data_IF_710557881314
#
_entry.id   IF_710557881314
#
_cell.length_a   1.000
_cell.length_b   1.000
_cell.length_c   1.000
_cell.angle_alpha   90.00
_cell.angle_beta   90.00
_cell.angle_gamma   90.00
#
_symmetry.space_group_name_H-M   'P 1'
#
loop_
_entity.id
_entity.type
_entity.pdbx_description
1 polymer ?
#
# COMPACT_ATOMS: atom_id res chain seq x y z
N UNK A 1 18.40 -13.27 6.89
CA UNK A 1 20.07 -14.10 7.64
C UNK A 1 20.05 -15.07 6.46
N UNK A 2 19.31 -15.77 6.25
CA UNK A 2 19.20 -16.82 4.69
C UNK A 2 19.59 -16.11 3.56
N UNK A 3 19.94 -14.68 3.08
CA UNK A 3 19.71 -14.29 2.00
C UNK A 3 21.60 -13.41 1.80
N UNK A 4 22.52 -13.59 3.30
CA UNK A 4 23.38 -13.01 3.81
C UNK A 4 23.15 -11.11 4.05
N UNK A 5 21.97 -11.00 4.59
CA UNK A 5 21.96 -9.35 4.80
C UNK A 5 22.01 -10.00 6.84
N UNK A 6 22.56 -8.83 7.25
CA UNK A 6 22.37 -8.65 8.24
C UNK A 6 21.89 -7.75 9.11
N UNK A 7 21.52 -7.93 10.70
CA UNK A 7 20.61 -7.23 11.53
C UNK A 7 21.04 -6.60 12.37
N UNK A 8 21.17 -4.93 11.63
CA UNK A 8 21.88 -4.09 12.61
C UNK A 8 21.33 -2.78 12.67
N UNK A 9 20.92 -2.45 13.98
CA UNK A 9 20.58 -1.21 14.72
C UNK A 9 20.93 -0.01 13.94
N UNK A 10 22.29 0.14 14.29
CA UNK A 10 23.57 0.89 13.62
C UNK A 10 23.03 1.04 12.30
N UNK A 11 23.07 2.36 11.61
CA UNK A 11 23.15 2.04 10.43
C UNK A 11 24.12 2.95 9.83
N UNK A 12 25.29 3.40 10.57
CA UNK A 12 26.33 4.49 10.24
C UNK A 12 27.23 4.33 9.41
N UNK A 13 27.40 3.02 8.91
CA UNK A 13 28.46 2.43 7.80
C UNK A 13 27.77 2.57 6.71
N UNK A 14 25.89 2.43 6.87
CA UNK A 14 25.75 2.42 5.08
C UNK A 14 25.50 3.94 4.59
N UNK A 15 26.00 3.45 3.16
CA UNK A 15 26.04 4.60 1.99
C UNK A 15 24.34 5.43 1.69
N UNK A 16 23.74 4.37 1.59
CA UNK A 16 22.46 4.51 0.94
C UNK A 16 21.57 3.50 2.03
N UNK A 17 20.26 4.56 2.06
CA UNK A 17 19.43 3.53 3.13
C UNK A 17 17.73 3.83 2.45
N UNK A 18 17.49 2.42 2.23
CA UNK A 18 16.07 2.64 2.06
C UNK A 18 14.66 2.06 2.73
N UNK A 19 13.81 2.78 3.07
CA UNK A 19 12.66 2.88 3.64
C UNK A 19 11.04 2.44 2.64
N UNK A 20 10.48 2.33 3.33
CA UNK A 20 8.90 2.53 2.57
C UNK A 20 8.03 3.89 2.97
N UNK A 21 8.02 4.29 3.94
CA UNK A 21 7.28 5.55 4.67
C UNK A 21 8.32 5.90 4.74
N UNK A 22 8.03 7.22 5.46
CA UNK A 22 8.64 8.55 6.53
C UNK A 22 9.70 7.99 7.40
N UNK A 23 10.56 8.46 7.26
CA UNK A 23 11.77 8.04 8.58
C UNK A 23 11.46 9.35 9.45
N UNK A 24 11.75 8.77 10.69
CA UNK A 24 11.43 9.99 12.12
C UNK A 24 12.79 10.35 12.06
N UNK A 25 12.41 12.36 11.92
CA UNK A 25 13.70 13.10 12.03
C UNK A 25 14.36 13.05 12.79
N UNK A 26 14.65 12.44 14.45
CA UNK A 26 15.60 12.08 14.89
C UNK A 26 16.52 11.08 14.85
N UNK A 27 16.32 10.16 13.81
CA UNK A 27 17.12 8.95 13.51
C UNK A 27 17.60 9.12 12.15
N UNK A 28 17.67 10.56 11.48
CA UNK A 28 18.08 10.45 10.20
C UNK A 28 19.47 10.97 10.41
N UNK A 29 20.51 10.60 9.75
CA UNK A 29 21.97 10.19 9.24
C UNK A 29 22.03 11.26 8.69
N UNK A 30 23.40 12.25 9.12
CA UNK A 30 23.94 13.03 7.95
C UNK A 30 24.88 12.53 7.14
N UNK A 31 24.90 13.07 5.73
CA UNK A 31 25.33 13.13 4.66
C UNK A 31 25.20 11.67 3.82
N UNK A 32 23.80 11.03 4.26
CA UNK A 32 23.40 9.86 4.17
C UNK A 32 22.41 9.89 2.47
N UNK A 33 22.36 9.13 1.55
CA UNK A 33 21.30 9.08 0.68
C UNK A 33 20.30 7.99 1.23
N UNK A 34 19.05 8.69 1.32
CA UNK A 34 17.58 7.78 1.65
C UNK A 34 16.95 7.95 0.32
N UNK A 35 16.16 6.84 0.06
CA UNK A 35 15.00 6.28 -0.85
C UNK A 35 14.14 5.97 -0.37
N UNK A 36 12.79 6.60 0.09
CA UNK A 36 11.54 6.02 0.05
C UNK A 36 9.90 6.91 -0.08
N UNK A 37 9.05 7.02 0.18
CA UNK A 37 7.86 7.80 0.09
C UNK A 37 8.09 8.89 0.92
N UNK A 38 8.58 10.27 0.00
CA UNK A 38 8.41 11.09 1.07
C UNK A 38 7.10 11.96 1.98
N UNK A 39 5.94 11.91 0.69
CA UNK A 39 4.89 12.59 0.62
C UNK A 39 5.13 14.26 0.75
N UNK A 40 6.12 14.52 0.37
CA UNK A 40 6.82 15.98 0.71
C UNK A 40 6.31 16.65 -0.72
N UNK A 41 6.23 16.00 -1.90
CA UNK A 41 5.51 16.78 -3.09
C UNK A 41 4.21 17.51 -2.72
N UNK A 42 3.51 16.88 -1.85
CA UNK A 42 2.04 17.48 -1.52
C UNK A 42 1.88 18.94 -0.57
N UNK A 43 3.37 19.23 -0.53
CA UNK A 43 3.36 20.62 0.52
C UNK A 43 3.08 21.81 -0.78
N UNK A 44 1.93 22.36 -0.61
CA UNK A 44 1.82 23.55 -0.93
C UNK A 44 1.79 24.98 -0.12
N UNK A 45 1.86 26.28 -0.56
CA UNK A 45 1.88 27.29 0.65
C UNK A 45 0.34 27.15 1.31
N UNK A 46 -0.49 26.78 0.85
CA UNK A 46 -1.68 26.45 1.53
C UNK A 46 -1.67 25.34 2.86
N UNK A 47 -1.04 24.71 2.44
CA UNK A 47 -0.75 22.87 3.64
C UNK A 47 0.15 23.49 4.32
N UNK A 48 0.88 24.55 4.07
CA UNK A 48 2.38 24.96 4.78
C UNK A 48 1.88 26.08 6.30
N UNK A 49 0.45 26.59 5.55
CA UNK A 49 -0.12 27.93 6.41
C UNK A 49 -1.07 26.83 7.46
N UNK A 50 -1.53 25.80 6.88
CA UNK A 50 -2.41 24.94 7.78
C UNK A 50 -2.17 23.79 8.79
N UNK A 51 -0.91 23.34 8.75
CA UNK A 51 -0.13 22.37 9.06
C UNK A 51 -0.61 22.30 10.93
N UNK A 52 -1.39 22.61 11.48
CA UNK A 52 -1.82 22.73 12.72
C UNK A 52 -2.86 21.18 12.62
N UNK A 53 -2.17 19.92 13.50
CA UNK A 53 -3.16 19.28 13.98
C UNK A 53 -3.39 17.88 12.64
N UNK A 54 -2.73 17.74 11.64
CA UNK A 54 -2.47 16.06 11.39
C UNK A 54 -1.41 15.00 11.97
N UNK A 55 -2.22 14.08 12.89
CA UNK A 55 -2.04 13.09 13.25
C UNK A 55 -0.93 12.43 12.23
N UNK A 56 0.51 12.41 12.30
CA UNK A 56 1.68 12.06 11.31
C UNK A 56 2.75 13.51 11.74
N UNK A 57 3.96 12.68 11.11
CA UNK A 57 5.00 13.44 11.34
C UNK A 57 4.89 14.67 10.10
N UNK A 58 5.48 15.79 10.39
CA UNK A 58 5.27 17.29 10.06
C UNK A 58 6.44 17.10 8.12
N UNK A 59 5.70 17.16 7.49
CA UNK A 59 6.63 16.66 5.99
C UNK A 59 7.04 18.07 6.01
N UNK A 60 6.78 18.88 6.49
CA UNK A 60 7.90 20.55 6.71
C UNK A 60 9.14 20.27 7.20
N UNK A 61 9.18 19.55 8.43
CA UNK A 61 10.07 19.19 9.66
C UNK A 61 10.66 18.19 8.77
N UNK A 62 10.14 17.27 8.47
CA UNK A 62 10.97 16.43 7.29
C UNK A 62 12.41 16.94 6.18
N UNK A 63 11.41 17.62 5.47
CA UNK A 63 12.26 18.32 4.54
C UNK A 63 12.97 19.47 4.90
N UNK A 64 12.87 20.03 6.03
CA UNK A 64 13.96 20.94 7.13
C UNK A 64 15.02 20.07 6.85
N UNK A 65 14.97 18.85 7.82
CA UNK A 65 15.92 17.94 8.33
C UNK A 65 16.51 17.44 7.66
N UNK A 66 16.09 16.91 6.24
CA UNK A 66 16.76 16.94 5.09
C UNK A 66 17.80 17.54 4.34
N UNK A 67 17.46 19.00 4.39
CA UNK A 67 18.87 19.85 4.24
C UNK A 67 19.41 19.97 5.31
N UNK A 68 18.90 20.28 6.59
CA UNK A 68 19.98 20.71 7.45
C UNK A 68 20.96 19.12 7.64
N UNK A 69 20.94 18.35 7.36
CA UNK A 69 21.25 16.97 7.60
C UNK A 69 22.04 17.07 6.43
N UNK A 70 21.84 17.56 5.30
CA UNK A 70 23.00 17.27 4.06
C UNK A 70 22.10 16.07 3.14
N UNK A 71 21.31 15.55 3.49
CA UNK A 71 20.91 14.25 2.97
C UNK A 71 20.74 14.26 1.18
N UNK A 72 20.74 13.42 0.67
CA UNK A 72 20.49 12.66 -0.88
C UNK A 72 19.21 12.26 -0.48
N UNK A 73 17.99 13.16 -0.98
CA UNK A 73 16.19 12.16 -1.10
C UNK A 73 16.24 11.92 -2.56
N UNK A 74 15.82 10.43 -2.63
CA UNK A 74 15.38 9.91 -3.67
C UNK A 74 13.86 9.29 -3.40
N UNK A 75 13.23 10.52 -3.64
CA UNK A 75 11.65 10.03 -3.56
C UNK A 75 11.13 9.25 -4.63
N UNK A 76 10.52 8.01 -3.70
CA UNK A 76 9.72 7.06 -5.03
C UNK A 76 8.88 7.78 -5.69
N UNK A 77 7.95 8.99 -5.21
CA UNK A 77 6.66 9.19 -5.68
C UNK A 77 7.21 10.26 -7.04
N UNK A 78 8.41 10.34 -6.77
CA UNK A 78 9.55 11.32 -8.01
C UNK A 78 9.57 10.54 -9.02
N UNK A 79 9.44 9.31 -8.99
CA UNK A 79 10.21 7.94 -10.12
C UNK A 79 9.06 7.88 -11.02
N UNK A 80 9.33 8.55 -12.00
CA UNK A 80 8.04 8.41 -13.02
C UNK A 80 9.05 7.57 -14.54
N UNK A 81 7.88 7.13 -15.57
CA UNK A 81 8.33 7.35 -16.64
C UNK A 81 8.03 8.42 -17.54
N UNK A 82 8.68 7.84 -18.96
CA UNK A 82 8.06 8.84 -20.21
C UNK A 82 6.90 9.42 -20.34
N UNK A 83 5.80 8.47 -19.75
CA UNK A 83 4.57 9.04 -19.50
C UNK A 83 3.97 10.09 -18.08
N UNK A 84 4.96 10.40 -17.45
CA UNK A 84 5.22 11.31 -15.92
C UNK A 84 3.85 10.22 -15.45
N UNK A 85 3.74 8.76 -15.59
CA UNK A 85 3.02 7.55 -14.49
C UNK A 85 3.96 7.63 -13.70
N UNK A 86 3.74 7.44 -12.45
CA UNK A 86 4.74 6.59 -11.04
C UNK A 86 5.25 5.57 -11.56
N UNK A 87 6.40 5.12 -11.43
CA UNK A 87 6.93 4.10 -11.61
C UNK A 87 6.69 3.35 -10.61
N UNK A 88 7.25 3.60 -9.56
CA UNK A 88 6.87 3.07 -8.30
C UNK A 88 5.62 3.33 -7.49
N UNK A 89 4.96 2.19 -7.07
CA UNK A 89 3.69 2.40 -6.18
C UNK A 89 2.80 0.57 -6.04
N UNK A 90 2.36 0.90 -4.33
CA UNK A 90 2.45 -0.43 -3.85
C UNK A 90 0.31 -0.29 -4.76
N UNK A 91 -0.04 0.21 -5.24
CA UNK A 91 -1.72 0.22 -5.09
C UNK A 91 -2.13 -0.99 -5.81
N UNK A 92 -1.78 -1.91 -6.15
CA UNK A 92 -1.92 -3.25 -6.76
C UNK A 92 -2.19 -4.24 -5.41
N UNK A 93 -0.82 -4.17 -4.75
CA UNK A 93 -0.76 -4.94 -3.25
C UNK A 93 -1.79 -4.86 -2.51
N UNK A 94 -1.81 -2.94 -2.10
CA UNK A 94 -3.42 -3.03 -1.64
C UNK A 94 -4.39 -3.68 -1.73
N UNK A 95 -4.62 -3.12 -3.05
CA UNK A 95 -5.78 -3.77 -3.44
C UNK A 95 -6.41 -5.11 -3.10
N UNK A 96 -5.09 -6.42 -3.47
CA UNK A 96 -5.12 -7.59 -3.22
C UNK A 96 -5.10 -7.63 -1.85
N UNK A 97 -4.49 -7.38 -0.89
CA UNK A 97 -4.21 -7.59 0.67
C UNK A 97 -5.81 -6.98 0.87
N UNK A 98 -5.90 -5.45 0.61
CA UNK A 98 -7.71 -4.98 1.07
C UNK A 98 -8.28 -6.00 1.12
N UNK A 99 -8.87 -6.60 -0.05
CA UNK A 99 -9.73 -7.23 -0.53
C UNK A 99 -9.82 -8.52 0.00
N UNK A 100 -8.32 -9.27 0.27
CA UNK A 100 -8.49 -10.76 0.74
C UNK A 100 -8.99 -10.45 2.15
N UNK A 101 -8.35 -9.44 2.89
CA UNK A 101 -8.68 -9.18 4.45
C UNK A 101 -10.11 -8.91 4.62
N UNK A 102 -11.24 -8.39 3.45
CA UNK A 102 -12.31 -7.46 3.34
C UNK A 102 -13.13 -9.33 3.54
N UNK A 103 -12.68 -9.84 2.07
CA UNK A 103 -13.47 -11.37 1.95
C UNK A 103 -13.44 -12.35 3.56
N UNK A 104 -12.15 -12.23 3.86
CA UNK A 104 -12.01 -12.89 5.19
C UNK A 104 -13.23 -12.41 6.90
N UNK A 105 -13.14 -11.33 6.52
CA UNK A 105 -14.16 -10.34 7.59
C UNK A 105 -15.72 -11.00 6.59
N UNK A 106 -16.23 -11.10 5.56
CA UNK A 106 -17.47 -11.05 5.65
C UNK A 106 -17.58 -13.13 5.79
N UNK A 107 -16.66 -13.94 5.56
CA UNK A 107 -16.61 -15.11 6.09
C UNK A 107 -17.04 -15.45 7.55
N UNK A 108 -16.25 -13.97 8.31
CA UNK A 108 -16.65 -14.08 9.85
C UNK A 108 -18.22 -13.91 10.48
N UNK A 109 -18.17 -12.79 9.41
CA UNK A 109 -20.19 -12.36 9.32
C UNK A 109 -20.76 -13.39 9.02
N UNK A 110 -20.62 -14.64 8.33
CA UNK A 110 -21.47 -15.09 8.01
C UNK A 110 -21.25 -16.65 8.66
N UNK A 111 -20.55 -16.69 9.90
CA UNK A 111 -19.80 -17.74 10.66
C UNK A 111 -19.57 -18.84 10.46
N UNK A 112 -18.40 -18.54 8.89
CA UNK A 112 -17.84 -19.57 8.32
C UNK A 112 -16.62 -19.26 8.83
N UNK A 113 -15.69 -20.65 8.26
CA UNK A 113 -13.77 -20.21 9.29
C UNK A 113 -13.99 -19.37 8.55
N UNK A 114 -12.83 -18.60 9.04
CA UNK A 114 -11.55 -17.63 8.71
C UNK A 114 -10.20 -18.00 8.31
N UNK A 115 -9.87 -16.86 7.35
CA UNK A 115 -8.73 -17.37 6.77
C UNK A 115 -7.83 -16.95 7.93
N UNK A 116 -6.43 -17.28 7.43
CA UNK A 116 -5.21 -16.97 7.88
C UNK A 116 -5.61 -15.23 7.60
N UNK A 117 -4.82 -14.05 8.61
CA UNK A 117 -4.51 -12.76 7.97
C UNK A 117 -3.56 -13.02 6.78
N UNK A 118 -3.59 -11.98 5.72
CA UNK A 118 -2.62 -11.33 4.81
C UNK A 118 -1.34 -11.54 4.87
N UNK A 119 -1.02 -10.65 6.26
CA UNK A 119 0.29 -10.66 6.92
C UNK A 119 1.00 -12.07 7.48
N UNK A 120 0.22 -13.00 7.56
CA UNK A 120 0.58 -14.16 7.77
C UNK A 120 0.55 -14.81 6.83
N UNK A 121 0.88 -14.99 5.71
CA UNK A 121 0.84 -15.86 4.48
C UNK A 121 1.79 -15.39 4.17
N UNK A 122 3.02 -16.09 3.73
CA UNK A 122 4.45 -16.22 2.97
C UNK A 122 4.41 -15.38 1.42
N UNK A 123 3.55 -15.87 0.96
CA UNK A 123 3.75 -15.27 -0.63
C UNK A 123 2.14 -14.86 -1.30
N UNK A 124 1.90 -14.43 -2.18
CA UNK A 124 0.91 -14.57 -3.24
C UNK A 124 0.17 -15.20 -3.58
N UNK A 125 1.25 -16.89 -4.44
CA UNK A 125 0.21 -17.52 -4.57
C UNK A 125 -0.37 -18.11 -3.47
N UNK A 126 0.29 -18.79 -2.21
CA UNK A 126 -0.66 -18.88 -0.92
C UNK A 126 -1.99 -18.03 -1.00
N UNK A 127 -1.54 -17.09 -0.53
CA UNK A 127 -3.21 -15.72 -0.65
C UNK A 127 -4.05 -16.86 -1.35
N UNK A 128 -3.70 -16.64 -2.94
CA UNK A 128 -4.83 -17.33 -3.54
C UNK A 128 -5.53 -18.47 -3.54
N UNK A 129 -4.30 -19.35 -3.63
CA UNK A 129 -4.53 -20.55 -3.35
C UNK A 129 -5.69 -21.15 -1.90
N UNK A 130 -5.81 -20.06 -0.82
CA UNK A 130 -5.96 -19.86 -0.03
C UNK A 130 -8.24 -19.21 -0.63
N UNK A 131 -8.02 -18.93 -1.66
CA UNK A 131 -9.52 -18.19 -1.80
C UNK A 131 -10.27 -19.26 -3.25
N UNK A 132 -9.49 -20.17 -3.72
CA UNK A 132 -9.83 -21.18 -5.22
C UNK A 132 -10.80 -22.25 -4.59
N UNK A 133 -10.74 -22.56 -3.32
CA UNK A 133 -11.92 -23.60 -2.66
C UNK A 133 -12.86 -23.00 -1.77
N UNK A 134 -12.95 -21.54 -1.57
CA UNK A 134 -13.94 -21.09 -0.64
C UNK A 134 -14.97 -20.67 -2.24
N UNK A 135 -16.21 -21.34 -1.09
CA UNK A 135 -17.65 -20.64 -1.59
C UNK A 135 -17.89 -19.23 -1.02
N UNK A 136 -18.00 -18.15 -1.27
CA UNK A 136 -18.40 -16.56 -0.78
C UNK A 136 -19.75 -17.15 -0.92
N UNK A 137 -21.10 -16.52 0.61
CA UNK A 137 -22.11 -16.52 0.13
C UNK A 137 -22.64 -15.34 -1.01
N UNK A 138 -23.90 -15.21 -1.30
CA UNK A 138 -24.44 -14.67 -2.00
C UNK A 138 -24.25 -13.38 -1.60
N UNK A 139 -23.53 -12.27 -2.59
CA UNK A 139 -23.11 -11.11 -1.98
C UNK A 139 -23.21 -10.37 -3.28
N UNK A 140 -23.61 -8.73 -2.85
CA UNK A 140 -23.37 -7.73 -4.33
C UNK A 140 -22.07 -7.34 -3.42
N UNK A 141 -21.21 -6.67 -4.46
CA UNK A 141 -19.57 -6.12 -4.14
C UNK A 141 -19.55 -4.97 -5.39
N UNK A 142 -19.91 -3.91 -4.76
CA UNK A 142 -19.48 -2.67 -5.40
C UNK A 142 -17.84 -2.24 -5.27
N UNK A 143 -17.14 -2.45 -6.68
CA UNK A 143 -15.37 -1.92 -7.04
C UNK A 143 -16.09 -0.09 -7.78
N UNK A 144 -15.34 0.73 -7.04
CA UNK A 144 -15.32 2.28 -7.55
C UNK A 144 -13.74 2.41 -7.98
N UNK A 145 -13.40 2.79 -8.63
CA UNK A 145 -12.58 3.53 -9.74
C UNK A 145 -11.74 2.56 -10.57
N UNK A 146 -11.07 2.59 -11.31
CA UNK A 146 -9.89 1.66 -12.70
C UNK A 146 -9.02 2.14 -12.22
N UNK A 147 -7.88 2.20 -11.14
CA UNK A 147 -6.65 2.78 -10.45
C UNK A 147 -6.53 1.45 -10.55
N UNK A 148 -4.90 1.29 -9.85
CA UNK A 148 -4.12 0.49 -9.78
C UNK A 148 -5.02 -0.41 -8.28
N UNK A 149 -5.18 0.27 -6.98
CA UNK A 149 -6.19 -0.11 -6.07
C UNK A 149 -7.02 -1.18 -6.86
N UNK A 150 -7.81 -0.81 -7.77
CA UNK A 150 -9.16 -1.04 -7.88
C UNK A 150 -8.69 -2.71 -8.97
N UNK A 151 -7.90 -2.97 -9.81
CA UNK A 151 -7.48 -3.95 -10.35
C UNK A 151 -6.58 -4.25 -9.36
N UNK A 152 -5.83 -4.05 -8.55
CA UNK A 152 -5.75 -5.35 -7.22
C UNK A 152 -6.89 -5.98 -6.59
N UNK A 153 -7.75 -5.51 -6.35
CA UNK A 153 -9.60 -5.82 -5.71
C UNK A 153 -9.95 -6.74 -7.03
N UNK A 154 -10.20 -6.64 -8.39
CA UNK A 154 -10.85 -7.28 -8.77
C UNK A 154 -9.82 -8.49 -8.94
N UNK A 155 -9.03 -8.14 -9.07
CA UNK A 155 -7.41 -9.96 -9.06
C UNK A 155 -8.20 -10.66 -8.10
N UNK A 156 -8.13 -10.15 -7.07
CA UNK A 156 -8.75 -11.44 -5.89
C UNK A 156 -9.60 -11.94 -6.19
N UNK A 157 -11.09 -10.98 -6.74
CA UNK A 157 -12.39 -11.21 -6.91
C UNK A 157 -12.55 -12.52 -7.79
N UNK A 158 -11.58 -12.11 -9.16
CA UNK A 158 -11.88 -13.28 -9.65
C UNK A 158 -11.45 -15.17 -9.76
N UNK A 159 -10.59 -14.86 -8.73
CA UNK A 159 -9.79 -16.16 -7.66
C UNK A 159 -11.07 -16.83 -6.83
N UNK A 160 -12.41 -16.30 -7.34
CA UNK A 160 -13.59 -16.96 -6.19
C UNK A 160 -14.79 -17.24 -7.30
N UNK A 161 -15.75 -17.66 -6.55
CA UNK A 161 -17.39 -17.76 -7.32
C UNK A 161 -17.99 -16.45 -7.12
N UNK A 162 -16.97 -15.30 -7.01
CA UNK A 162 -18.17 -13.80 -7.27
C UNK A 162 -17.98 -13.96 -8.93
N UNK A 163 -19.49 -13.61 -9.58
CA UNK A 163 -19.32 -12.67 -11.07
C UNK A 163 -19.14 -11.39 -11.65
N UNK A 164 -18.08 -11.39 -12.14
CA UNK A 164 -18.16 -9.45 -12.61
C UNK A 164 -19.19 -9.61 -13.52
N UNK A 165 -20.16 -8.39 -13.06
CA UNK A 165 -21.26 -8.16 -14.29
C UNK A 165 -20.63 -6.64 -14.58
N UNK A 166 -21.70 -6.12 -15.59
CA UNK A 166 -21.73 -5.13 -16.33
C UNK A 166 -22.26 -4.25 -15.39
N UNK A 167 -22.40 -2.78 -15.38
CA UNK A 167 -22.71 -1.35 -14.77
C UNK A 167 -23.96 -1.10 -15.17
N UNK A 168 -24.70 -1.80 -16.37
CA UNK A 168 -25.90 -1.68 -16.57
C UNK A 168 -26.91 -2.74 -16.17
N UNK A 169 -26.28 -4.00 -16.28
CA UNK A 169 -26.74 -5.13 -15.09
C UNK A 169 -26.74 -5.29 -13.90
N UNK A 170 -25.88 -4.78 -13.43
CA UNK A 170 -26.05 -4.31 -11.41
C UNK A 170 -27.11 -3.73 -11.90
N UNK A 171 -27.40 -2.36 -12.01
CA UNK A 171 -28.27 -1.54 -12.06
C UNK A 171 -29.73 -1.64 -11.63
N UNK A 172 -30.17 -2.59 -12.71
CA UNK A 172 -31.71 -3.09 -13.59
C UNK A 172 -31.92 -4.28 -13.14
N UNK A 173 -30.80 -5.51 -12.74
CA UNK A 173 -31.12 -6.79 -12.14
C UNK A 173 -31.37 -6.75 -10.95
N UNK A 174 -31.99 -7.39 -9.99
CA UNK A 174 -32.20 -8.39 -9.22
C UNK A 174 -31.44 -9.35 -9.16
N UNK A 175 -30.43 -9.66 -8.64
CA UNK A 175 -29.69 -10.35 -8.36
C UNK A 175 -29.97 -11.23 -6.78
N UNK A 176 -31.15 -12.24 -7.33
CA UNK A 176 -31.42 -12.95 -6.17
C UNK A 176 -30.74 -14.46 -5.83
#
# INVERSE_FOLDING_TARGET
>A
KNKGAEINEDLSSCSIIFGVKEIDTDVLINNKTYVFFSHTYKLNRETLNNAQGTPGMDKKELLKSVLEKKIKLIDYENIRDKNSSRYLGFGRFAGIVGCYNTLNLCLEKYNKQPLARAHRINNYQRLIDNLKNLYFPKMNILVTGDGRVAKGVIEVLKQTNIKEVSKEKFQNENFD
#
